data_IF_264933860072
#
_entry.id   IF_264933860072
#
_cell.length_a   1.000
_cell.length_b   1.000
_cell.length_c   1.000
_cell.angle_alpha   90.00
_cell.angle_beta   90.00
_cell.angle_gamma   90.00
#
_symmetry.space_group_name_H-M   'P 1'
#
loop_
_entity.id
_entity.type
_entity.pdbx_description
1 polymer ?
#
# COMPACT_ATOMS: atom_id res chain seq x y z
N UNK A 1 17.83 -11.62 57.34
CA UNK A 1 17.13 -11.35 56.74
C UNK A 1 17.44 -11.01 55.69
N UNK A 2 18.26 -12.04 54.57
CA UNK A 2 18.38 -11.29 53.35
C UNK A 2 17.84 -10.73 52.34
N UNK A 3 17.65 -8.92 52.49
CA UNK A 3 16.71 -8.50 51.45
C UNK A 3 17.50 -8.94 50.25
N UNK A 4 16.83 -9.98 49.40
CA UNK A 4 16.89 -10.44 48.15
C UNK A 4 16.87 -8.82 47.04
N UNK A 5 17.85 -8.43 46.18
CA UNK A 5 18.03 -7.59 45.63
C UNK A 5 16.33 -7.96 44.18
N UNK A 6 15.42 -7.04 44.21
CA UNK A 6 14.49 -7.12 43.65
C UNK A 6 14.81 -6.48 42.02
N UNK A 7 15.57 -7.55 41.07
CA UNK A 7 16.01 -6.79 39.60
C UNK A 7 14.23 -6.84 38.99
N UNK A 8 14.07 -5.70 38.41
CA UNK A 8 12.62 -5.07 37.74
C UNK A 8 13.62 -4.90 36.42
N UNK A 9 13.64 -6.38 35.64
CA UNK A 9 14.09 -6.43 34.33
C UNK A 9 13.10 -6.23 33.54
N UNK A 10 13.12 -5.61 32.48
CA UNK A 10 11.77 -5.20 31.04
C UNK A 10 11.81 -6.31 30.78
N UNK A 11 10.36 -6.34 30.73
CA UNK A 11 9.54 -7.53 30.09
C UNK A 11 8.72 -7.35 29.27
N UNK A 12 8.89 -8.00 28.00
CA UNK A 12 8.53 -7.66 26.73
C UNK A 12 6.87 -8.03 26.26
N UNK A 13 6.26 -7.69 25.27
CA UNK A 13 5.01 -8.22 24.97
C UNK A 13 4.81 -10.05 24.88
N UNK A 14 4.65 -11.00 25.02
CA UNK A 14 5.24 -12.68 24.95
C UNK A 14 5.77 -13.15 26.00
N UNK A 15 6.24 -12.41 27.60
CA UNK A 15 6.83 -12.68 28.57
C UNK A 15 8.16 -12.71 28.34
N UNK A 16 9.03 -12.52 27.12
CA UNK A 16 10.01 -11.83 26.59
C UNK A 16 11.07 -10.95 27.18
N UNK A 17 12.00 -11.18 27.54
CA UNK A 17 13.70 -10.91 27.43
C UNK A 17 13.85 -9.94 26.64
N UNK A 18 13.83 -10.50 25.46
CA UNK A 18 14.09 -9.82 24.63
C UNK A 18 13.52 -8.95 23.63
N UNK A 19 13.73 -7.80 23.61
CA UNK A 19 13.46 -6.46 22.73
C UNK A 19 12.19 -6.75 21.56
N UNK A 20 11.07 -6.75 21.24
CA UNK A 20 10.33 -7.01 19.95
C UNK A 20 11.37 -6.46 18.91
N UNK A 21 11.30 -7.13 18.05
CA UNK A 21 11.97 -6.63 16.47
C UNK A 21 11.48 -5.66 16.33
N UNK A 22 12.04 -4.45 15.81
CA UNK A 22 11.07 -2.91 15.81
C UNK A 22 10.34 -3.12 14.45
N UNK A 23 10.20 -1.60 13.69
CA UNK A 23 9.56 -1.73 12.39
C UNK A 23 9.49 -2.77 11.79
N UNK A 24 8.58 -3.51 10.97
CA UNK A 24 8.99 -4.36 10.12
C UNK A 24 9.53 -4.06 8.30
N UNK A 25 10.97 -4.94 8.12
CA UNK A 25 11.44 -4.17 6.88
C UNK A 25 10.40 -4.40 5.78
N UNK A 26 9.33 -4.16 5.38
CA UNK A 26 8.47 -3.82 4.67
C UNK A 26 7.18 -2.93 5.02
N UNK A 27 7.36 -1.76 4.65
CA UNK A 27 5.75 -0.66 4.65
C UNK A 27 4.83 -0.71 3.27
N UNK A 28 4.04 -0.68 4.03
CA UNK A 28 3.11 -0.66 2.90
C UNK A 28 2.25 0.91 3.07
N UNK A 29 2.47 1.84 1.26
CA UNK A 29 1.96 3.23 1.80
C UNK A 29 1.05 3.33 0.83
N UNK A 30 0.00 3.82 1.16
CA UNK A 30 -1.44 4.40 0.98
C UNK A 30 -0.59 5.86 0.28
N UNK A 31 -0.87 6.02 -1.45
CA UNK A 31 -0.82 6.78 -1.86
C UNK A 31 -1.54 8.13 -2.78
N UNK A 32 -1.85 9.30 -2.88
CA UNK A 32 -3.13 9.90 -3.07
C UNK A 32 -2.37 10.48 -4.84
N UNK A 33 -2.90 10.71 -5.42
CA UNK A 33 -2.48 10.88 -7.04
C UNK A 33 -3.27 12.20 -7.51
N UNK A 34 -3.38 13.40 -8.39
CA UNK A 34 -4.30 13.72 -9.52
C UNK A 34 -4.32 13.59 -10.52
N UNK A 35 -4.73 13.17 -11.37
CA UNK A 35 -4.99 13.67 -12.92
C UNK A 35 -3.77 14.45 -13.65
N UNK A 36 -2.70 14.81 -13.96
CA UNK A 36 -2.41 15.81 -14.72
C UNK A 36 -1.55 15.26 -16.09
N UNK A 37 -2.15 15.27 -17.12
CA UNK A 37 -1.29 14.97 -18.62
C UNK A 37 0.47 15.68 -18.69
N UNK A 38 1.28 15.25 -18.61
CA UNK A 38 1.82 14.07 -19.04
C UNK A 38 2.43 13.16 -17.65
N UNK A 39 2.23 13.57 -16.66
CA UNK A 39 2.60 12.82 -15.28
C UNK A 39 1.88 12.09 -14.83
N UNK A 40 0.29 11.69 -14.57
CA UNK A 40 -0.55 11.22 -14.32
C UNK A 40 -1.86 10.95 -15.67
N UNK A 41 -1.94 9.97 -15.91
CA UNK A 41 -3.40 9.59 -16.63
C UNK A 41 -4.22 8.98 -16.41
N UNK A 42 -5.89 8.99 -16.53
CA UNK A 42 -6.16 7.89 -16.10
C UNK A 42 -7.09 7.07 -17.54
N UNK A 43 -7.08 5.59 -17.13
CA UNK A 43 -7.41 4.61 -18.57
C UNK A 43 -8.70 3.46 -18.05
N UNK A 44 -9.51 3.18 -18.52
CA UNK A 44 -10.56 1.90 -18.57
C UNK A 44 -9.30 0.99 -18.35
N UNK A 45 -9.42 -0.49 -17.04
CA UNK A 45 -9.10 -1.50 -18.03
C UNK A 45 -9.26 -2.10 -18.94
N UNK A 46 -8.51 -3.34 -19.39
CA UNK A 46 -9.02 -3.93 -20.60
C UNK A 46 -10.42 -4.67 -20.37
N UNK A 47 -11.41 -4.60 -21.27
CA UNK A 47 -12.67 -5.30 -20.80
C UNK A 47 -12.82 -6.74 -20.85
N UNK A 48 -11.59 -7.58 -20.93
CA UNK A 48 -11.30 -9.02 -21.04
C UNK A 48 -10.68 -9.79 -20.39
N UNK A 49 -9.51 -9.23 -20.02
CA UNK A 49 -8.62 -9.16 -19.13
C UNK A 49 -9.24 -8.70 -17.70
N UNK A 50 -9.48 -7.74 -17.84
CA UNK A 50 -9.57 -6.46 -16.37
C UNK A 50 -8.68 -5.76 -15.58
N UNK A 51 -7.34 -6.28 -16.66
CA UNK A 51 -6.41 -5.87 -16.36
C UNK A 51 -5.51 -4.74 -16.51
N UNK A 52 -5.09 -4.02 -16.34
CA UNK A 52 -4.09 -2.76 -17.11
C UNK A 52 -3.12 -3.64 -18.41
N UNK A 53 -3.13 -2.83 -19.05
CA UNK A 53 -2.25 -3.14 -20.14
C UNK A 53 -0.69 -2.76 -19.82
N UNK A 54 0.45 -4.03 -19.71
CA UNK A 54 1.28 -4.17 -19.38
C UNK A 54 2.49 -3.22 -19.40
N UNK A 55 2.07 -2.38 -20.58
CA UNK A 55 2.79 -1.31 -21.10
C UNK A 55 2.10 0.07 -20.60
N UNK A 56 1.35 -0.07 -20.15
CA UNK A 56 0.43 1.37 -19.68
C UNK A 56 0.10 1.28 -18.20
N UNK A 57 0.96 1.05 -17.53
CA UNK A 57 0.69 1.50 -16.12
C UNK A 57 0.29 0.41 -14.79
N UNK A 58 -0.72 0.82 -13.94
CA UNK A 58 -1.29 0.04 -12.37
C UNK A 58 -2.15 0.66 -12.27
N UNK A 59 -3.45 -0.36 -11.84
CA UNK A 59 -4.15 -0.31 -11.02
C UNK A 59 -4.32 0.66 -10.06
N UNK A 60 -5.36 1.51 -10.29
CA UNK A 60 -5.52 2.67 -8.82
C UNK A 60 -6.92 2.76 -8.91
N UNK A 61 -7.04 3.40 -7.27
CA UNK A 61 -8.55 3.24 -6.81
C UNK A 61 -9.05 4.97 -6.86
N UNK A 62 -10.35 4.94 -8.15
CA UNK A 62 -10.62 6.24 -8.13
C UNK A 62 -12.20 6.44 -7.04
N UNK A 63 -12.22 5.46 -6.28
CA UNK A 63 -13.71 5.34 -5.60
C UNK A 63 -13.62 6.32 -4.36
N UNK A 64 -14.28 7.22 -4.13
CA UNK A 64 -14.64 7.84 -2.96
C UNK A 64 -14.61 7.48 -1.64
N UNK A 65 -14.14 7.34 -0.54
CA UNK A 65 -14.05 6.62 0.66
C UNK A 65 -15.39 6.34 1.10
N UNK A 66 -16.59 6.85 1.06
CA UNK A 66 -18.10 7.03 1.21
C UNK A 66 -18.44 5.67 0.47
N UNK A 67 -18.01 5.39 -0.38
CA UNK A 67 -18.48 4.54 -2.06
C UNK A 67 -17.72 3.24 -1.36
N UNK A 68 -16.91 3.05 -0.48
CA UNK A 68 -16.01 1.81 -0.26
C UNK A 68 -16.65 1.16 0.91
N UNK A 69 -17.55 1.59 1.52
CA UNK A 69 -18.69 1.16 2.88
C UNK A 69 -19.09 -0.30 3.05
N UNK A 70 -20.00 -0.40 1.53
CA UNK A 70 -20.38 -1.68 1.42
C UNK A 70 -19.70 -2.28 0.62
N UNK A 71 -18.19 -2.83 0.09
CA UNK A 71 -17.69 -3.18 -0.89
C UNK A 71 -16.72 -4.48 -0.57
N UNK A 72 -16.83 -5.65 -0.43
CA UNK A 72 -16.31 -6.54 -0.71
C UNK A 72 -14.96 -6.46 -1.65
N UNK A 73 -13.54 -6.68 -0.64
CA UNK A 73 -12.25 -6.75 -1.59
C UNK A 73 -12.08 -7.33 -2.81
N UNK A 74 -12.65 -8.54 -3.08
CA UNK A 74 -13.13 -9.35 -4.27
C UNK A 74 -13.63 -8.62 -5.39
N UNK A 75 -14.84 -7.89 -5.05
CA UNK A 75 -15.64 -7.40 -6.06
C UNK A 75 -14.85 -5.77 -7.17
N UNK A 76 -13.90 -5.87 -8.19
CA UNK A 76 -13.42 -5.11 -8.92
C UNK A 76 -13.90 -4.69 -10.32
N UNK A 77 -15.42 -3.53 -9.63
CA UNK A 77 -16.42 -2.62 -10.68
C UNK A 77 -15.41 -1.85 -11.05
N UNK A 78 -15.39 -1.63 -12.45
CA UNK A 78 -14.81 -0.94 -13.12
C UNK A 78 -15.17 0.69 -13.14
N UNK A 79 -15.90 0.79 -12.17
CA UNK A 79 -16.60 2.30 -12.17
C UNK A 79 -15.43 2.60 -10.44
N UNK A 80 -14.94 1.63 -10.07
CA UNK A 80 -13.96 2.46 -8.77
C UNK A 80 -12.57 2.20 -9.02
N UNK A 81 -12.12 1.28 -10.21
CA UNK A 81 -10.76 0.78 -10.12
C UNK A 81 -10.48 1.54 -11.81
N UNK A 82 -9.35 2.16 -11.91
CA UNK A 82 -8.81 2.28 -13.18
C UNK A 82 -7.32 2.06 -13.34
N UNK A 83 -7.06 2.55 -15.04
CA UNK A 83 -5.54 2.23 -14.91
C UNK A 83 -4.77 3.30 -14.97
N UNK A 84 -3.90 4.04 -13.88
CA UNK A 84 -3.31 4.95 -13.41
C UNK A 84 -1.92 4.68 -14.49
N UNK A 85 -1.35 5.81 -15.18
CA UNK A 85 -0.24 5.30 -16.09
C UNK A 85 0.72 6.80 -16.35
N UNK A 86 1.50 7.10 -16.65
CA UNK A 86 2.53 8.47 -16.78
C UNK A 86 3.85 8.41 -16.13
N UNK A 87 4.72 9.27 -16.17
CA UNK A 87 5.80 9.56 -15.60
C UNK A 87 5.91 9.13 -14.11
N UNK A 88 5.06 9.95 -13.22
CA UNK A 88 4.80 9.82 -11.76
C UNK A 88 4.78 8.23 -11.56
N UNK A 89 3.72 7.31 -12.31
CA UNK A 89 3.61 6.05 -11.91
C UNK A 89 4.73 5.28 -12.31
N UNK A 90 5.36 5.22 -13.58
CA UNK A 90 6.84 4.39 -14.00
C UNK A 90 8.13 4.70 -12.76
N UNK A 91 7.69 6.18 -12.14
CA UNK A 91 9.16 6.23 -11.27
C UNK A 91 8.75 5.65 -9.77
N UNK A 92 7.54 5.64 -9.41
CA UNK A 92 7.21 5.16 -8.35
C UNK A 92 7.07 3.78 -8.08
N UNK A 93 6.63 2.98 -9.48
CA UNK A 93 7.52 1.43 -9.90
C UNK A 93 8.82 1.25 -9.12
N UNK A 94 9.93 2.12 -10.00
CA UNK A 94 11.36 1.92 -9.93
C UNK A 94 11.59 1.98 -8.26
N UNK A 95 11.38 3.05 -7.83
CA UNK A 95 11.14 3.32 -6.09
C UNK A 95 10.85 2.02 -5.31
N UNK A 96 9.53 1.46 -5.56
CA UNK A 96 8.86 0.29 -5.12
C UNK A 96 9.70 -0.87 -5.07
N UNK A 97 10.08 -0.91 -6.35
CA UNK A 97 11.36 -1.88 -6.47
C UNK A 97 12.82 -2.04 -6.08
N UNK A 98 13.67 -0.92 -6.31
CA UNK A 98 14.80 -0.39 -5.42
C UNK A 98 14.61 -0.47 -3.82
N UNK A 99 13.73 0.06 -3.22
CA UNK A 99 13.55 0.47 -2.08
C UNK A 99 12.66 -0.54 -0.93
N UNK A 100 11.95 -1.50 -1.59
CA UNK A 100 11.27 -2.52 -1.22
C UNK A 100 10.26 -2.42 -0.67
N UNK A 101 9.40 -1.55 -0.93
CA UNK A 101 7.62 -1.08 -0.39
C UNK A 101 7.14 -1.60 -1.28
N UNK A 102 5.75 -1.77 -0.85
CA UNK A 102 4.74 -2.13 -1.83
C UNK A 102 3.62 -1.25 -1.44
N UNK A 103 2.99 -0.21 -2.20
CA UNK A 103 1.82 0.89 -1.88
C UNK A 103 0.25 0.15 -3.12
N UNK A 104 -0.47 1.38 -2.44
CA UNK A 104 -1.83 1.29 -3.26
C UNK A 104 -1.97 3.09 -3.51
N UNK A 105 -2.65 2.99 -4.63
CA UNK A 105 -2.53 3.95 -5.42
C UNK A 105 -4.62 4.96 -5.15
N UNK A 106 -4.55 5.96 -4.11
CA UNK A 106 -6.36 6.53 -3.81
C UNK A 106 -6.25 8.18 -4.81
N UNK A 107 -7.07 7.93 -5.50
CA UNK A 107 -7.52 9.42 -5.29
C UNK A 107 -8.11 9.83 -4.64
#
# INVERSE_FOLDING_TARGET
QKEGLDIKDIVWPGNSHTPPQGVPEKFHLKITFLEEPPYITLAPPDPVTEKCSMNRGVICRVANEAELGEFDPGNRNGTYYQCCSGFCIDLLEKFAEELGFTYELVR
#
